data_IF_811957801757
#
_entry.id   IF_811957801757
#
_cell.length_a   1.000
_cell.length_b   1.000
_cell.length_c   1.000
_cell.angle_alpha   90.00
_cell.angle_beta   90.00
_cell.angle_gamma   90.00
#
_symmetry.space_group_name_H-M   'P 1'
#
loop_
_entity.id
_entity.type
_entity.pdbx_description
1 polymer ?
#
# COMPACT_ATOMS: atom_id res chain seq x y z
N UNK A 1 6.07 -7.17 9.54
CA UNK A 1 4.50 -7.04 8.55
C UNK A 1 5.52 -5.70 7.56
N UNK A 2 4.72 -5.75 6.69
CA UNK A 2 4.87 -4.92 5.20
C UNK A 2 3.46 -4.31 4.88
N UNK A 3 3.81 -2.99 5.02
CA UNK A 3 2.97 -1.92 3.97
C UNK A 3 2.69 -2.18 2.81
N UNK A 4 1.26 -2.65 2.49
CA UNK A 4 1.10 -2.64 0.96
C UNK A 4 0.38 -1.77 0.25
N UNK A 5 0.79 -0.90 -0.76
CA UNK A 5 0.01 -0.19 -1.83
C UNK A 5 -0.70 -0.81 -2.31
N UNK A 6 -1.73 -0.06 -3.51
CA UNK A 6 -2.71 -0.29 -4.55
C UNK A 6 -2.15 -1.56 -5.67
N UNK A 7 -0.48 -0.23 -5.79
CA UNK A 7 0.09 -0.71 -7.01
C UNK A 7 0.75 -2.25 -7.24
N UNK A 8 1.44 -2.40 -6.13
CA UNK A 8 2.12 -4.11 -6.01
C UNK A 8 0.85 -5.45 -5.76
N UNK A 9 -0.48 -4.77 -5.00
CA UNK A 9 -1.86 -5.60 -5.03
C UNK A 9 -2.38 -5.78 -6.53
N UNK A 10 -2.13 -5.40 -7.28
CA UNK A 10 -2.37 -5.49 -8.53
C UNK A 10 -1.13 -5.88 -9.38
N UNK A 11 -0.19 -5.83 -9.42
CA UNK A 11 0.79 -6.45 -9.85
C UNK A 11 1.13 -7.18 -9.68
N UNK A 12 0.63 -7.99 -8.59
CA UNK A 12 0.85 -9.03 -8.40
C UNK A 12 -0.36 -10.39 -8.40
N UNK A 13 -1.56 -9.87 -8.99
CA UNK A 13 -2.62 -10.48 -9.20
C UNK A 13 -2.64 -10.18 -10.84
N UNK A 14 -2.58 -9.57 -11.47
CA UNK A 14 -2.48 -9.23 -12.87
C UNK A 14 -0.78 -9.98 -13.61
N UNK A 15 -0.93 -11.09 -14.10
CA UNK A 15 0.58 -11.27 -14.31
C UNK A 15 0.63 -10.04 -16.15
N UNK A 16 -0.43 -9.49 -16.39
CA UNK A 16 0.25 -8.74 -17.49
C UNK A 16 0.61 -7.37 -17.28
N UNK A 17 0.51 -6.91 -15.61
CA UNK A 17 1.37 -6.02 -15.51
C UNK A 17 2.89 -5.62 -15.47
N UNK A 18 3.37 -4.77 -16.18
CA UNK A 18 4.93 -4.43 -16.39
C UNK A 18 5.93 -5.32 -15.08
N UNK A 19 5.27 -4.82 -13.80
CA UNK A 19 6.01 -4.43 -12.87
C UNK A 19 5.36 -5.97 -12.06
N UNK A 20 4.60 -7.27 -12.66
CA UNK A 20 4.63 -8.16 -11.76
C UNK A 20 5.40 -9.21 -12.04
N UNK A 21 6.36 -9.26 -12.12
CA UNK A 21 7.87 -9.89 -11.94
C UNK A 21 8.72 -9.08 -11.30
N UNK A 22 8.96 -8.15 -11.14
CA UNK A 22 9.54 -7.32 -9.53
C UNK A 22 8.93 -7.43 -8.50
N UNK A 23 7.65 -7.16 -8.54
CA UNK A 23 6.91 -7.87 -7.47
C UNK A 23 6.60 -9.05 -6.83
N UNK A 24 6.45 -9.95 -7.86
CA UNK A 24 6.61 -11.24 -7.31
C UNK A 24 7.97 -12.24 -7.03
N UNK A 25 9.09 -11.81 -7.23
CA UNK A 25 10.09 -11.80 -6.90
C UNK A 25 10.80 -11.10 -5.25
N UNK A 26 10.22 -9.80 -5.42
CA UNK A 26 9.96 -9.39 -3.98
C UNK A 26 9.81 -9.47 -3.19
N UNK A 27 8.19 -10.13 -3.52
CA UNK A 27 7.43 -11.00 -2.08
C UNK A 27 8.37 -12.09 -1.73
N UNK A 28 9.41 -12.82 -1.76
CA UNK A 28 9.61 -13.89 -1.60
C UNK A 28 10.53 -13.09 0.21
N UNK A 29 11.23 -11.83 -0.24
CA UNK A 29 12.24 -11.64 0.72
C UNK A 29 11.10 -10.79 1.59
N UNK A 30 9.86 -10.48 1.69
CA UNK A 30 8.73 -9.59 2.48
C UNK A 30 8.47 -10.17 3.53
N UNK A 31 8.83 -9.45 4.90
CA UNK A 31 8.25 -10.29 5.57
C UNK A 31 6.71 -9.98 6.10
N UNK A 32 6.07 -11.08 6.33
CA UNK A 32 4.51 -11.16 6.56
C UNK A 32 3.69 -10.66 8.04
N UNK A 33 3.10 -10.31 8.58
CA UNK A 33 1.60 -9.91 7.78
C UNK A 33 2.07 -8.98 6.42
N UNK A 34 1.51 -9.40 5.23
CA UNK A 34 1.12 -7.66 4.34
C UNK A 34 -0.13 -7.29 4.86
N UNK A 35 -0.16 -5.98 5.47
CA UNK A 35 -1.28 -5.10 5.54
C UNK A 35 -1.35 -4.03 4.92
N UNK A 36 -3.01 -3.27 4.39
CA UNK A 36 -3.06 -2.46 3.46
C UNK A 36 -4.23 -1.53 4.20
N UNK A 37 -4.44 -0.70 3.45
CA UNK A 37 -5.54 0.26 4.06
C UNK A 37 -6.76 0.03 3.42
N UNK A 38 -7.90 0.32 3.61
CA UNK A 38 -9.42 0.70 2.88
C UNK A 38 -9.34 1.18 1.70
N UNK A 39 -8.69 2.43 2.02
CA UNK A 39 -8.56 3.07 0.15
C UNK A 39 -7.57 2.37 -0.54
N UNK A 40 -6.47 2.06 -0.41
CA UNK A 40 -5.21 1.03 -1.15
C UNK A 40 -6.14 0.13 -1.47
N UNK A 41 -6.81 -0.88 -0.74
CA UNK A 41 -7.70 -1.79 -1.06
C UNK A 41 -8.63 -1.31 -2.21
N UNK A 42 -9.20 -0.17 -2.06
CA UNK A 42 -10.68 -0.20 -2.86
C UNK A 42 -9.75 0.24 -4.38
N UNK A 43 -8.60 1.42 -4.42
CA UNK A 43 -7.72 1.67 -5.68
C UNK A 43 -7.53 0.33 -6.36
N UNK A 44 -6.68 -0.84 -5.54
CA UNK A 44 -6.63 -1.64 -5.96
C UNK A 44 -7.77 -2.26 -6.49
N UNK A 45 -9.16 -2.84 -5.90
CA UNK A 45 -10.39 -3.32 -6.96
C UNK A 45 -10.51 -2.62 -7.61
N UNK A 46 -10.29 -1.23 -7.69
CA UNK A 46 -10.84 -0.08 -8.88
C UNK A 46 -9.88 -0.89 -10.56
N UNK A 47 -8.54 -0.33 -9.80
CA UNK A 47 -7.22 -0.95 -10.76
C UNK A 47 -7.87 -1.79 -11.78
N UNK A 48 -7.79 -3.21 -10.59
CA UNK A 48 -8.07 -4.62 -11.26
C UNK A 48 -9.07 -5.19 -12.08
N UNK A 49 -10.34 -3.99 -11.93
CA UNK A 49 -11.66 -3.95 -13.16
C UNK A 49 -10.92 -3.46 -14.55
N UNK A 50 -9.84 -3.25 -14.88
CA UNK A 50 -8.97 -3.11 -16.02
C UNK A 50 -8.06 -4.25 -16.79
N UNK A 51 -7.58 -4.75 -15.32
CA UNK A 51 -6.39 -5.82 -16.23
C UNK A 51 -7.33 -7.01 -16.06
N UNK A 52 -8.21 -7.61 -15.62
CA UNK A 52 -8.73 -8.62 -15.32
C UNK A 52 -10.20 -8.69 -14.97
N UNK A 53 -11.32 -7.84 -15.08
CA UNK A 53 -12.13 -7.86 -14.59
C UNK A 53 -12.75 -8.48 -13.62
N UNK A 54 -13.90 -9.33 -13.39
CA UNK A 54 -14.51 -9.87 -11.82
C UNK A 54 -13.02 -10.76 -11.07
N UNK A 55 -12.24 -11.68 -12.12
CA UNK A 55 -11.64 -12.33 -11.49
C UNK A 55 -10.67 -12.26 -10.58
N UNK A 56 -9.55 -10.59 -11.09
CA UNK A 56 -8.60 -9.94 -10.17
C UNK A 56 -9.40 -9.67 -9.31
N UNK A 57 -10.57 -9.07 -9.08
CA UNK A 57 -11.68 -8.92 -7.88
C UNK A 57 -11.84 -9.80 -6.83
N UNK A 58 -11.81 -11.42 -7.15
CA UNK A 58 -11.96 -12.16 -6.69
C UNK A 58 -10.69 -12.68 -5.98
N UNK A 59 -9.56 -12.59 -7.05
CA UNK A 59 -8.08 -13.23 -6.51
C UNK A 59 -8.12 -11.93 -5.08
N UNK A 60 -8.19 -10.75 -5.25
CA UNK A 60 -7.52 -9.64 -4.27
C UNK A 60 -8.83 -10.29 -2.81
N UNK A 61 -10.05 -10.20 -3.15
CA UNK A 61 -10.52 -10.55 -2.08
C UNK A 61 -10.17 -11.85 -1.12
N UNK A 62 -9.68 -13.41 -2.41
CA UNK A 62 -9.27 -14.20 -1.49
C UNK A 62 -7.88 -14.18 -0.99
N UNK A 63 -6.88 -12.96 -0.91
CA UNK A 63 -6.35 -13.00 -0.20
C UNK A 63 -6.14 -12.23 1.09
N UNK A 64 -7.24 -11.30 1.23
CA UNK A 64 -7.77 -10.71 2.48
C UNK A 64 -8.99 -11.60 3.60
N UNK A 65 -9.64 -12.50 2.50
CA UNK A 65 -10.07 -13.84 3.13
C UNK A 65 -9.53 -14.82 3.65
N UNK A 66 -8.46 -15.15 3.27
CA UNK A 66 -7.48 -16.30 3.67
C UNK A 66 -6.44 -15.49 4.88
N UNK A 67 -6.66 -14.21 5.24
CA UNK A 67 -5.48 -13.28 6.21
C UNK A 67 -3.89 -13.73 5.30
N UNK A 68 -3.90 -13.69 4.01
CA UNK A 68 -2.49 -13.38 3.79
C UNK A 68 -2.52 -12.03 3.84
N UNK A 69 -3.23 -11.16 3.49
CA UNK A 69 -3.39 -9.51 3.06
C UNK A 69 -4.67 -9.45 4.62
N UNK A 70 -3.97 -8.46 5.35
CA UNK A 70 -4.68 -7.67 6.65
C UNK A 70 -5.26 -6.61 5.89
N UNK A 71 -6.40 -6.06 6.02
CA UNK A 71 -7.19 -4.66 5.86
C UNK A 71 -7.16 -3.90 7.51
N UNK A 72 -6.13 -2.86 7.12
CA UNK A 72 -6.13 -2.44 8.60
C UNK A 72 -7.25 -1.36 8.58
N UNK A 73 -8.14 -1.05 10.06
CA UNK A 73 -8.50 -0.20 10.96
C UNK A 73 -8.07 1.00 10.79
N UNK A 74 -8.11 1.98 10.30
CA UNK A 74 -7.59 3.20 11.37
C UNK A 74 -7.92 3.62 12.31
N UNK A 75 -7.79 4.05 13.38
CA UNK A 75 -7.73 5.11 14.47
C UNK A 75 -8.26 6.70 14.49
N UNK A 76 -8.93 7.18 15.20
CA UNK A 76 -9.60 8.16 14.85
C UNK A 76 -7.83 9.41 14.67
N UNK A 77 -6.93 9.13 15.51
CA UNK A 77 -5.95 9.73 15.20
C UNK A 77 -5.12 9.71 13.87
N UNK A 78 -5.20 8.63 13.66
CA UNK A 78 -4.30 8.11 12.06
C UNK A 78 -5.11 9.10 10.99
N UNK A 79 -6.42 8.57 10.92
CA UNK A 79 -7.10 9.64 9.98
C UNK A 79 -7.02 10.97 10.61
N UNK A 80 -7.26 11.79 11.52
CA UNK A 80 -6.54 13.04 11.75
C UNK A 80 -4.89 13.28 11.05
N UNK A 81 -4.09 12.56 11.52
CA UNK A 81 -3.07 12.62 10.71
C UNK A 81 -2.75 12.19 9.47
N UNK A 82 -3.47 11.76 8.64
CA UNK A 82 -3.95 12.09 7.07
C UNK A 82 -4.10 12.96 6.47
N UNK A 83 -4.70 14.08 7.00
CA UNK A 83 -5.39 14.94 6.79
C UNK A 83 -4.44 15.99 6.92
N UNK A 84 -3.72 16.11 7.97
CA UNK A 84 -2.24 16.85 8.40
C UNK A 84 -1.37 16.39 7.10
N UNK A 85 -1.40 15.17 7.02
CA UNK A 85 0.33 14.69 5.74
C UNK A 85 -0.07 15.65 4.26
N UNK A 86 -1.74 14.94 4.24
CA UNK A 86 -1.71 15.51 2.82
C UNK A 86 -1.55 17.39 2.53
N UNK A 87 -2.02 18.06 3.99
CA UNK A 87 -1.30 19.30 4.17
C UNK A 87 -0.18 20.12 4.18
N UNK A 88 0.80 19.03 4.58
CA UNK A 88 2.53 19.04 4.73
C UNK A 88 3.23 18.66 3.40
N UNK A 89 2.38 17.64 2.76
CA UNK A 89 2.80 17.12 1.42
C UNK A 89 2.03 17.97 0.23
N UNK A 90 1.20 19.29 0.08
CA UNK A 90 0.41 19.55 -0.90
C UNK A 90 0.99 20.24 -1.84
N UNK A 91 2.97 20.19 -1.61
CA UNK A 91 3.35 20.56 -3.09
C UNK A 91 3.97 19.29 -3.80
N UNK A 92 3.59 18.15 -3.37
CA UNK A 92 3.97 16.74 -3.96
C UNK A 92 2.73 15.90 -3.72
N UNK A 93 1.54 15.43 -4.76
CA UNK A 93 0.31 15.60 -4.56
C UNK A 93 0.17 14.01 -3.67
N UNK A 94 -0.21 13.60 -2.29
CA UNK A 94 -0.20 12.94 -1.91
C UNK A 94 -2.28 12.25 -1.62
N UNK A 95 -2.33 11.59 -1.95
CA UNK A 95 -3.79 11.05 -2.14
C UNK A 95 -4.02 10.85 -0.58
N UNK A 96 -5.36 9.86 -0.77
CA UNK A 96 -5.63 9.38 0.91
C UNK A 96 -5.40 7.95 1.01
N UNK A 97 -5.15 7.14 0.39
CA UNK A 97 -4.02 6.38 0.02
C UNK A 97 -2.93 6.27 0.91
N UNK A 98 -1.98 6.80 0.51
CA UNK A 98 -0.51 7.30 0.97
C UNK A 98 -0.90 7.35 2.10
N UNK A 99 -1.47 9.35 2.50
CA UNK A 99 -1.26 8.94 3.49
C UNK A 99 -1.87 8.65 4.87
N UNK A 100 -3.26 7.53 4.36
CA UNK A 100 -3.47 6.87 5.57
C UNK A 100 -2.40 5.72 5.61
N UNK A 101 -1.61 5.24 4.58
CA UNK A 101 -0.18 4.10 4.47
C UNK A 101 0.99 4.89 5.62
N UNK A 102 0.97 6.14 5.41
CA UNK A 102 2.39 6.67 5.95
C UNK A 102 1.36 6.86 7.68
N UNK A 103 0.09 7.40 7.47
CA UNK A 103 -0.45 7.51 8.88
C UNK A 103 -0.39 6.51 10.05
N UNK A 104 -0.67 5.38 9.34
CA UNK A 104 -0.41 3.69 9.79
C UNK A 104 0.79 3.17 10.11
N UNK A 105 1.94 3.43 8.90
CA UNK A 105 3.31 3.81 9.73
C UNK A 105 3.77 4.71 11.14
N UNK A 106 3.43 5.72 10.93
CA UNK A 106 3.78 5.94 12.22
C UNK A 106 2.96 5.70 13.40
N UNK A 107 1.92 5.71 13.57
CA UNK A 107 1.10 4.54 14.69
C UNK A 107 1.52 3.55 15.19
N UNK A 108 2.31 2.25 14.38
CA UNK A 108 3.02 1.49 14.36
C UNK A 108 4.07 1.04 14.48
N UNK A 109 4.85 2.43 14.25
CA UNK A 109 6.06 2.25 14.49
C UNK A 109 6.88 1.37 13.45
N UNK A 110 6.10 1.17 11.53
CA UNK A 110 6.75 0.58 10.47
C UNK A 110 6.78 1.19 9.71
N UNK A 111 8.55 1.09 9.29
CA UNK A 111 8.98 1.71 8.21
C UNK A 111 9.45 0.99 6.68
N UNK A 112 8.47 -0.45 6.21
CA UNK A 112 8.53 -0.84 5.09
C UNK A 112 7.41 -1.04 4.57
N UNK A 113 7.35 -0.39 3.23
CA UNK A 113 6.83 -0.27 2.39
C UNK A 113 6.34 -1.06 0.85
N UNK A 114 5.41 -2.28 0.69
CA UNK A 114 5.76 -2.69 -0.36
C UNK A 114 4.56 -1.48 -1.56
N UNK A 115 5.31 -0.43 -2.34
CA UNK A 115 4.65 0.16 -3.40
C UNK A 115 5.68 0.42 -4.52
N UNK A 116 5.04 0.99 -5.93
CA UNK A 116 5.30 1.30 -7.25
C UNK A 116 5.84 2.57 -7.35
N UNK A 117 4.82 3.52 -5.88
CA UNK A 117 4.74 4.83 -5.92
C UNK A 117 6.64 5.47 -5.65
N UNK A 118 6.62 6.07 -6.45
CA UNK A 118 8.25 6.93 -6.00
C UNK A 118 7.70 7.87 -5.28
N UNK A 119 6.89 8.53 -4.62
CA UNK A 119 6.11 9.65 -3.25
C UNK A 119 7.14 9.01 -2.39
N UNK A 120 6.84 7.70 -2.23
CA UNK A 120 7.50 7.04 -0.83
C UNK A 120 8.83 7.56 -0.60
N UNK A 121 9.57 8.01 -1.58
CA UNK A 121 11.04 7.98 -1.34
C UNK A 121 11.11 9.72 -1.32
N UNK A 122 10.35 10.69 -1.18
CA UNK A 122 9.91 11.66 -0.39
C UNK A 122 9.24 11.88 1.00
N UNK A 123 8.18 11.21 1.35
CA UNK A 123 7.39 10.84 2.65
C UNK A 123 8.44 10.32 3.62
N UNK A 124 8.10 10.74 5.04
CA UNK A 124 8.54 10.88 5.76
C UNK A 124 7.91 9.88 7.17
N UNK A 125 8.58 9.33 7.65
CA UNK A 125 7.75 9.26 8.89
C UNK A 125 8.12 9.87 10.03
N UNK A 126 6.96 10.00 10.69
CA UNK A 126 7.33 11.16 11.73
C UNK A 126 8.02 12.46 11.29
N UNK A 127 8.09 12.85 9.98
CA UNK A 127 9.08 13.81 9.50
C UNK A 127 10.62 13.93 9.47
N UNK A 128 10.88 12.17 9.78
CA UNK A 128 12.07 12.45 10.01
C UNK A 128 12.83 11.00 9.22
N UNK A 129 12.33 9.76 9.15
CA UNK A 129 12.62 7.92 9.00
C UNK A 129 12.19 8.34 7.85
N UNK A 130 12.69 7.68 6.36
CA UNK A 130 12.78 6.97 4.87
C UNK A 130 12.13 5.98 5.23
N UNK A 131 11.44 5.44 4.37
CA UNK A 131 10.66 4.22 4.47
C UNK A 131 11.87 3.20 3.59
N UNK A 132 11.56 1.76 4.05
CA UNK A 132 12.44 0.80 3.37
C UNK A 132 10.98 0.32 2.19
N UNK A 133 12.14 0.51 0.94
CA UNK A 133 10.21 0.51 -0.30
C UNK A 133 11.00 -0.58 -0.88
N UNK A 134 10.28 -1.81 -1.39
CA UNK A 134 10.08 -2.81 -2.20
C UNK A 134 8.95 -2.83 -3.00
N UNK A 135 9.24 -3.27 -4.25
CA UNK A 135 10.90 -3.40 -4.91
C UNK A 135 11.86 -2.50 -4.69
N UNK A 136 12.99 -2.69 -5.01
CA UNK A 136 13.88 -1.70 -5.34
C UNK A 136 14.19 -1.41 -6.48
#
# INVERSE_FOLDING_TARGET
>A
MTLVDAGPLVALIDAGEPDHQACRDALVGVPRPLVTTWPALTEAMHLLVRAGGSRGREALWRLVLSGRLEVADLTGRAVARSAELMAEYADTPMDVADAMLVALAEERGHRRVFTLDSDFTVYRIHGRQRFEIVPI
#
